data_IF_352141541113
#
_entry.id   IF_352141541113
#
_cell.length_a   1.000
_cell.length_b   1.000
_cell.length_c   1.000
_cell.angle_alpha   90.00
_cell.angle_beta   90.00
_cell.angle_gamma   90.00
#
_symmetry.space_group_name_H-M   'P 1'
#
loop_
_entity.id
_entity.type
_entity.pdbx_description
1 polymer ?
#
# COMPACT_ATOMS: atom_id res chain seq x y z
N UNK A 1 -17.85 -13.18 15.23
CA UNK A 1 -16.38 -13.45 15.72
C UNK A 1 -15.80 -13.11 13.96
N UNK A 2 -15.79 -13.51 12.55
CA UNK A 2 -15.62 -13.65 11.47
C UNK A 2 -15.36 -12.09 10.49
N UNK A 3 -15.75 -10.99 11.52
CA UNK A 3 -16.02 -9.41 10.87
C UNK A 3 -16.03 -8.59 11.66
N UNK A 4 -15.31 -8.84 12.44
CA UNK A 4 -14.44 -7.82 13.48
C UNK A 4 -13.09 -7.75 12.97
N UNK A 5 -12.97 -9.00 12.99
CA UNK A 5 -10.99 -9.70 12.36
C UNK A 5 -10.62 -8.97 11.23
N UNK A 6 -12.48 -9.17 10.24
CA UNK A 6 -12.03 -8.77 9.11
C UNK A 6 -11.64 -7.36 8.88
N UNK A 7 -12.44 -6.45 9.57
CA UNK A 7 -12.43 -5.33 9.64
C UNK A 7 -10.61 -4.79 10.17
N UNK A 8 -10.26 -5.47 11.14
CA UNK A 8 -9.43 -5.32 12.13
C UNK A 8 -8.13 -5.46 10.77
N UNK A 9 -7.83 -6.79 10.11
CA UNK A 9 -7.42 -7.23 9.08
C UNK A 9 -6.85 -5.92 8.01
N UNK A 10 -8.19 -6.15 7.37
CA UNK A 10 -8.14 -4.25 6.42
C UNK A 10 -7.37 -3.14 7.05
N UNK A 11 -7.68 -2.80 8.27
CA UNK A 11 -6.81 -2.04 8.86
C UNK A 11 -6.01 -1.81 8.97
N UNK A 12 -5.10 -2.79 9.00
CA UNK A 12 -3.86 -2.96 9.07
C UNK A 12 -2.97 -3.08 7.73
N UNK A 13 -4.02 -3.30 6.95
CA UNK A 13 -3.28 -3.51 5.47
C UNK A 13 -3.42 -1.93 4.99
N UNK A 14 -4.37 -1.53 5.36
CA UNK A 14 -4.27 0.08 4.55
C UNK A 14 -3.38 1.02 5.38
N UNK A 15 -2.90 0.64 6.59
CA UNK A 15 -1.67 1.40 7.34
C UNK A 15 -0.86 1.06 6.73
N UNK A 16 0.01 -0.11 6.44
CA UNK A 16 0.89 -0.91 5.97
C UNK A 16 0.98 -0.16 4.51
N UNK A 17 0.29 -0.38 3.40
CA UNK A 17 -0.09 0.39 2.32
C UNK A 17 0.24 1.52 2.21
N UNK A 18 -0.21 2.73 3.43
CA UNK A 18 0.28 3.81 3.55
C UNK A 18 1.61 4.21 4.09
N UNK A 19 2.27 3.14 4.73
CA UNK A 19 3.96 3.06 5.68
C UNK A 19 4.43 2.67 3.76
N UNK A 20 4.49 1.65 3.11
CA UNK A 20 5.12 1.58 2.02
C UNK A 20 4.87 2.74 0.88
N UNK A 21 3.79 3.50 0.70
CA UNK A 21 3.82 4.27 -0.25
C UNK A 21 4.61 5.70 0.93
N UNK A 22 4.83 5.92 1.63
CA UNK A 22 6.00 7.12 2.38
C UNK A 22 7.24 6.51 2.42
N UNK A 23 7.57 5.29 2.27
CA UNK A 23 8.88 5.02 1.92
C UNK A 23 9.46 5.12 0.63
N UNK A 24 8.38 4.72 -0.05
CA UNK A 24 8.69 5.20 -2.06
C UNK A 24 9.18 6.68 -2.03
N UNK A 25 8.30 7.45 -1.46
CA UNK A 25 8.56 8.77 -1.29
C UNK A 25 10.03 8.99 -1.21
N UNK A 26 10.30 8.58 0.58
CA UNK A 26 11.93 8.73 0.88
C UNK A 26 12.49 8.05 -0.08
N UNK A 27 12.19 6.78 -0.40
CA UNK A 27 13.23 6.47 -1.44
C UNK A 27 13.81 7.74 -2.66
N UNK A 28 12.65 8.29 -2.84
CA UNK A 28 12.85 9.16 -4.75
C UNK A 28 13.31 10.27 -4.00
N UNK A 29 13.11 11.12 -2.45
CA UNK A 29 14.22 11.87 -2.13
C UNK A 29 15.59 11.46 -1.89
N UNK A 30 16.02 10.48 -1.58
CA UNK A 30 17.15 10.19 -1.32
C UNK A 30 18.37 9.83 -2.93
N UNK A 31 17.50 9.53 -3.78
CA UNK A 31 17.64 9.16 -4.93
C UNK A 31 18.06 10.30 -5.71
N UNK A 32 17.65 11.18 -5.22
CA UNK A 32 17.54 12.79 -6.21
C UNK A 32 18.82 13.10 -5.24
N UNK A 33 18.99 13.02 -4.03
CA UNK A 33 19.84 13.80 -3.12
C UNK A 33 21.38 12.90 -3.91
N UNK A 34 21.40 11.33 -3.81
CA UNK A 34 22.56 11.22 -4.84
C UNK A 34 22.61 11.21 -6.02
N UNK A 35 21.86 11.22 -6.97
CA UNK A 35 21.92 12.41 -8.16
C UNK A 35 22.94 13.11 -7.85
N UNK A 36 22.97 14.24 -7.37
CA UNK A 36 22.86 15.78 -6.72
C UNK A 36 24.14 15.33 -6.64
N UNK A 37 24.67 14.31 -6.03
CA UNK A 37 26.35 13.90 -5.28
C UNK A 37 27.25 13.63 -6.60
N UNK A 38 26.40 12.80 -7.31
CA UNK A 38 26.79 12.27 -8.81
C UNK A 38 27.55 13.13 -9.68
N UNK A 39 26.91 14.48 -9.81
CA UNK A 39 26.68 15.94 -10.53
C UNK A 39 28.06 16.01 -9.82
N UNK A 40 28.03 16.10 -8.66
CA UNK A 40 29.28 17.51 -7.90
C UNK A 40 30.60 16.25 -7.82
N UNK A 41 30.37 15.20 -7.43
CA UNK A 41 31.75 14.42 -7.87
C UNK A 41 32.29 14.36 -9.13
N UNK A 42 31.54 14.15 -10.34
CA UNK A 42 32.18 14.07 -11.68
C UNK A 42 32.51 15.52 -11.67
N UNK A 43 32.24 16.70 -11.29
CA UNK A 43 32.56 18.04 -11.59
C UNK A 43 33.91 18.57 -10.76
N UNK A 44 34.07 17.68 -9.41
CA UNK A 44 35.46 17.47 -8.95
C UNK A 44 36.30 16.33 -9.48
N UNK A 45 36.26 15.68 -11.05
CA UNK A 45 36.91 14.90 -11.50
C UNK A 45 37.23 13.69 -10.29
N UNK A 46 36.32 13.61 -9.21
CA UNK A 46 36.24 12.37 -8.68
C UNK A 46 35.72 10.88 -9.17
N UNK A 47 35.81 10.10 -10.22
CA UNK A 47 35.39 9.40 -11.07
C UNK A 47 34.88 7.92 -10.22
N UNK A 48 35.34 7.95 -9.01
CA UNK A 48 35.30 6.51 -7.79
C UNK A 48 34.20 7.03 -7.07
N UNK A 49 34.50 8.34 -6.43
CA UNK A 49 33.35 8.68 -5.89
C UNK A 49 31.62 8.60 -6.75
N UNK A 50 31.85 9.29 -8.12
CA UNK A 50 30.40 9.48 -9.02
C UNK A 50 29.91 7.96 -8.78
N UNK A 51 30.57 6.92 -9.37
CA UNK A 51 30.26 5.81 -9.49
C UNK A 51 29.62 4.76 -7.95
N UNK A 52 30.38 5.29 -6.98
CA UNK A 52 29.87 4.82 -5.93
C UNK A 52 28.22 5.47 -5.77
N UNK A 53 27.86 6.69 -6.17
CA UNK A 53 26.96 7.40 -5.92
C UNK A 53 26.04 7.12 -6.49
N UNK A 54 26.47 6.81 -7.66
CA UNK A 54 25.33 6.26 -9.16
C UNK A 54 24.81 5.38 -8.57
N UNK A 55 25.60 3.99 -8.11
CA UNK A 55 25.23 3.01 -7.68
C UNK A 55 24.09 2.62 -6.60
N UNK A 56 24.25 3.94 -5.40
CA UNK A 56 23.52 4.28 -4.82
C UNK A 56 21.87 4.95 -4.79
N UNK A 57 22.29 5.63 -5.99
CA UNK A 57 21.37 5.93 -7.13
C UNK A 57 19.81 4.74 -7.55
N UNK A 58 20.95 4.31 -8.03
CA UNK A 58 20.06 2.74 -8.56
C UNK A 58 19.18 1.99 -7.83
N UNK A 59 20.07 1.87 -6.78
CA UNK A 59 19.38 1.19 -5.50
C UNK A 59 18.17 1.69 -4.80
N UNK A 60 18.37 2.70 -4.88
CA UNK A 60 17.32 3.48 -4.27
C UNK A 60 16.17 4.14 -5.22
N UNK A 61 16.29 3.94 -6.41
CA UNK A 61 15.59 4.15 -7.86
C UNK A 61 14.57 2.25 -7.24
N UNK A 62 15.16 0.95 -7.56
CA UNK A 62 14.67 0.30 -7.84
C UNK A 62 13.93 -0.27 -5.97
N UNK A 63 14.53 0.11 -4.93
CA UNK A 63 13.52 0.16 -4.03
C UNK A 63 12.42 0.90 -3.86
N UNK A 64 12.30 2.47 -4.25
CA UNK A 64 11.25 2.71 -4.42
C UNK A 64 10.20 2.01 -5.02
N UNK A 65 10.29 1.73 -6.46
CA UNK A 65 9.49 0.98 -7.01
C UNK A 65 9.21 -0.62 -6.65
N UNK A 66 9.70 -0.91 -5.85
CA UNK A 66 9.45 -2.28 -5.18
C UNK A 66 8.22 -2.03 -4.33
N UNK A 67 9.07 -0.57 -3.32
CA UNK A 67 7.83 -0.25 -2.44
C UNK A 67 6.01 0.09 -3.15
N UNK A 68 6.41 0.88 -4.19
CA UNK A 68 5.29 1.26 -5.06
C UNK A 68 4.42 0.29 -5.45
N UNK A 69 5.04 -0.60 -6.00
CA UNK A 69 4.71 -2.08 -6.74
C UNK A 69 3.74 -2.54 -5.28
N UNK A 70 4.76 -2.74 -4.17
CA UNK A 70 3.97 -3.61 -2.98
C UNK A 70 2.79 -2.35 -1.94
N UNK A 71 2.85 -1.64 -2.60
CA UNK A 71 1.52 -0.51 -1.68
C UNK A 71 0.68 -0.75 -2.61
N UNK A 72 0.80 -1.09 -4.14
CA UNK A 72 -0.68 -0.71 -5.35
C UNK A 72 -0.78 -2.16 -4.83
N UNK A 73 -0.35 -3.16 -4.88
CA UNK A 73 -0.75 -4.79 -4.59
C UNK A 73 -1.70 -4.75 -3.13
N UNK A 74 -1.16 -4.06 -1.86
CA UNK A 74 -1.73 -4.26 -1.02
C UNK A 74 -3.31 -3.35 -0.82
N UNK A 75 -3.28 -2.07 -1.17
CA UNK A 75 -4.54 -1.50 -2.00
C UNK A 75 -5.40 -2.11 -2.65
N UNK A 76 -5.13 -3.21 -3.83
CA UNK A 76 -5.81 -4.28 -4.46
C UNK A 76 -6.34 -4.61 -3.65
N UNK A 77 -5.66 -5.60 -2.85
CA UNK A 77 -6.41 -6.48 -1.63
C UNK A 77 -7.21 -6.23 -0.82
N UNK A 78 -6.84 -4.78 0.18
CA UNK A 78 -7.84 -3.88 0.26
C UNK A 78 -8.99 -3.74 0.04
N UNK A 79 -8.93 -3.27 -1.25
CA UNK A 79 -10.58 -2.94 -1.91
C UNK A 79 -11.42 -4.85 -1.98
N UNK A 80 -10.56 -5.12 -2.78
CA UNK A 80 -11.10 -7.06 -2.20
C UNK A 80 -12.18 -7.25 -0.85
N UNK A 81 -10.91 -6.78 0.10
CA UNK A 81 -11.46 -7.34 1.62
C UNK A 81 -12.67 -6.45 1.74
N UNK A 82 -12.51 -4.43 1.34
CA UNK A 82 -13.87 -3.72 1.67
C UNK A 82 -14.64 -4.39 1.25
N UNK A 83 -14.92 -4.73 -0.08
CA UNK A 83 -16.08 -5.37 -0.99
C UNK A 83 -16.47 -6.48 -0.16
N UNK A 84 -15.78 -7.44 0.37
CA UNK A 84 -16.27 -8.57 0.95
C UNK A 84 -16.98 -8.57 2.50
N UNK A 85 -16.55 -7.38 3.06
CA UNK A 85 -17.13 -7.36 4.11
C UNK A 85 -18.19 -6.15 3.95
N UNK A 86 -18.02 -5.32 3.53
CA UNK A 86 -19.86 -4.71 2.71
C UNK A 86 -21.03 -6.38 2.48
N UNK A 87 -20.54 -6.67 2.12
CA UNK A 87 -21.61 -7.73 1.35
C UNK A 87 -21.53 -9.07 2.33
N UNK A 88 -20.86 -8.92 2.65
CA UNK A 88 -21.38 -9.64 4.49
C UNK A 88 -22.37 -9.07 5.17
N UNK A 89 -22.24 -7.65 5.24
CA UNK A 89 -23.15 -6.43 6.16
C UNK A 89 -24.45 -6.62 5.23
N UNK A 90 -24.61 -6.72 3.96
CA UNK A 90 -25.86 -6.59 3.07
C UNK A 90 -26.25 -8.33 3.33
N UNK A 91 -25.78 -9.29 3.37
CA UNK A 91 -26.50 -10.72 3.68
C UNK A 91 -27.32 -10.52 4.82
N UNK A 92 -26.40 -9.94 5.81
CA UNK A 92 -26.67 -9.99 7.13
C UNK A 92 -28.27 -9.07 7.06
N UNK A 93 -28.08 -8.39 6.79
CA UNK A 93 -29.25 -7.27 6.54
C UNK A 93 -30.35 -8.16 6.17
N UNK A 94 -30.21 -8.64 4.29
CA UNK A 94 -31.34 -9.46 3.62
C UNK A 94 -31.88 -10.33 4.67
N UNK A 95 -30.86 -11.32 5.38
CA UNK A 95 -31.11 -12.28 6.09
C UNK A 95 -32.75 -11.97 7.18
N UNK A 96 -32.35 -10.42 7.51
CA UNK A 96 -33.00 -10.11 8.94
C UNK A 96 -34.66 -9.90 8.50
N UNK A 97 -34.32 -8.73 7.10
CA UNK A 97 -35.27 -8.59 5.84
C UNK A 97 -36.47 -9.94 6.06
N UNK A 98 -35.76 -10.70 5.43
CA UNK A 98 -36.70 -12.03 4.81
C UNK A 98 -37.23 -12.80 6.23
N UNK A 99 -36.81 -12.98 7.09
CA UNK A 99 -37.24 -13.20 8.62
C UNK A 99 -38.41 -12.10 8.89
N UNK A 100 -38.42 -11.26 8.59
CA UNK A 100 -39.38 -10.23 9.39
C UNK A 100 -40.75 -10.49 8.20
N UNK A 101 -40.08 -10.27 6.96
CA UNK A 101 -41.58 -10.71 5.75
C UNK A 101 -42.12 -11.98 6.36
N UNK A 102 -41.65 -13.15 6.80
CA UNK A 102 -42.29 -14.81 6.86
C UNK A 102 -42.73 -14.68 8.21
N UNK A 103 -42.50 -13.56 9.23
CA UNK A 103 -43.44 -13.29 9.90
C UNK A 103 -44.77 -12.16 9.69
N UNK A 104 -44.62 -11.27 9.35
CA UNK A 104 -45.53 -10.35 8.89
C UNK A 104 -46.83 -11.43 7.87
N UNK A 105 -46.31 -12.04 6.91
CA UNK A 105 -47.04 -13.11 6.25
C UNK A 105 -47.88 -14.16 6.97
N UNK A 106 -47.62 -14.87 7.92
CA UNK A 106 -47.82 -16.08 8.88
C UNK A 106 -48.74 -15.36 9.62
N UNK A 107 -49.23 -13.97 10.43
CA UNK A 107 -49.98 -13.26 10.81
C UNK A 107 -51.03 -12.90 9.67
#
# INVERSE_FOLDING_TARGET
MGGEQLLEQIFNLKLTAKQLSRAAVKCEKEEKAEKLKVKKAIEKGNLEGAKIYSQNAIRKKNEQLNYMKLASRLDAVVSRLDTQAKMQTINKNMAGIVKNLEKALVN
#
